data_IF_064905046811
#
_entry.id   IF_064905046811
#
_cell.length_a   1.000
_cell.length_b   1.000
_cell.length_c   1.000
_cell.angle_alpha   90.00
_cell.angle_beta   90.00
_cell.angle_gamma   90.00
#
_symmetry.space_group_name_H-M   'P 1'
#
loop_
_entity.id
_entity.type
_entity.pdbx_description
1 polymer ?
#
# COMPACT_ATOMS: atom_id res chain seq x y z
N UNK A 1 10.50 -20.77 -6.94
CA UNK A 1 10.03 -19.45 -7.05
C UNK A 1 10.05 -18.95 -5.06
N UNK A 2 9.85 -19.83 -4.67
CA UNK A 2 9.70 -19.84 -2.61
C UNK A 2 10.98 -19.28 -2.14
N UNK A 3 12.21 -19.22 -3.10
CA UNK A 3 13.20 -18.92 -2.76
C UNK A 3 14.02 -17.34 -3.31
N UNK A 4 12.88 -16.93 -4.03
CA UNK A 4 12.58 -15.35 -4.84
C UNK A 4 11.64 -14.99 -4.14
N UNK A 5 10.74 -15.19 -3.32
CA UNK A 5 9.86 -14.29 -2.44
C UNK A 5 10.96 -14.36 -1.03
N UNK A 6 11.64 -15.66 -0.55
CA UNK A 6 12.62 -15.23 0.82
C UNK A 6 14.02 -15.21 0.46
N UNK A 7 14.56 -14.65 -0.22
CA UNK A 7 15.88 -14.73 -0.97
C UNK A 7 16.91 -14.73 0.79
N UNK A 8 17.90 -15.72 0.07
CA UNK A 8 18.76 -16.14 1.03
C UNK A 8 19.58 -14.95 1.74
N UNK A 9 19.75 -13.94 0.51
CA UNK A 9 20.80 -12.45 0.55
C UNK A 9 19.82 -11.37 -0.01
N UNK A 10 19.64 -10.65 0.89
CA UNK A 10 19.47 -9.03 0.69
C UNK A 10 20.63 -8.63 -0.45
N UNK A 11 20.58 -8.98 -1.79
CA UNK A 11 21.43 -8.10 -2.72
C UNK A 11 20.57 -6.99 -3.64
N UNK A 12 21.37 -6.45 -4.70
CA UNK A 12 20.70 -5.67 -5.68
C UNK A 12 20.37 -6.89 -6.67
N UNK A 13 20.65 -7.91 -6.98
CA UNK A 13 20.18 -8.54 -8.24
C UNK A 13 18.92 -9.08 -8.36
N UNK A 14 17.64 -8.15 -9.03
CA UNK A 14 16.87 -8.41 -9.19
C UNK A 14 16.93 -9.26 -10.59
N UNK A 15 15.93 -10.78 -10.08
CA UNK A 15 15.96 -11.41 -11.31
C UNK A 15 14.44 -11.39 -12.42
N UNK A 16 13.25 -11.14 -12.15
CA UNK A 16 12.12 -10.47 -12.78
C UNK A 16 12.35 -9.27 -13.53
N UNK A 17 11.03 -9.16 -14.12
CA UNK A 17 10.56 -7.88 -15.25
C UNK A 17 11.27 -6.76 -14.50
N UNK A 18 12.03 -5.95 -15.10
CA UNK A 18 12.49 -4.23 -14.49
C UNK A 18 10.82 -3.35 -14.42
N UNK A 19 9.62 -3.83 -15.11
CA UNK A 19 8.34 -3.30 -14.93
C UNK A 19 8.12 -3.54 -13.86
N UNK A 20 8.14 -4.52 -12.82
CA UNK A 20 8.26 -5.09 -11.37
C UNK A 20 8.62 -3.67 -10.57
N UNK A 21 9.91 -3.60 -10.89
CA UNK A 21 10.34 -2.41 -10.06
C UNK A 21 9.56 -0.94 -10.24
N UNK A 22 9.33 -0.56 -11.45
CA UNK A 22 9.05 0.70 -11.96
C UNK A 22 7.20 0.62 -11.40
N UNK A 23 6.63 -0.19 -11.24
CA UNK A 23 5.09 -0.02 -10.77
C UNK A 23 5.49 -0.66 -9.05
N UNK A 24 6.50 -1.23 -9.00
CA UNK A 24 6.61 -0.85 -6.95
C UNK A 24 6.50 0.57 -7.27
N UNK A 25 7.69 1.52 -7.54
CA UNK A 25 7.71 2.58 -6.97
C UNK A 25 6.80 3.02 -7.68
N UNK A 26 5.80 3.31 -8.19
CA UNK A 26 4.47 4.20 -8.86
C UNK A 26 3.63 3.66 -7.52
N UNK A 27 3.72 2.78 -6.74
CA UNK A 27 2.42 2.25 -5.69
C UNK A 27 2.84 2.62 -4.64
N UNK A 28 4.69 2.87 -4.16
CA UNK A 28 5.55 3.55 -3.15
C UNK A 28 4.62 4.81 -2.74
N UNK A 29 4.70 5.36 -4.14
CA UNK A 29 4.53 7.41 -3.97
C UNK A 29 3.00 7.34 -3.90
N UNK A 30 2.13 6.31 -4.33
CA UNK A 30 0.68 6.26 -4.59
C UNK A 30 0.23 6.07 -2.61
N UNK A 31 0.73 5.08 -2.33
CA UNK A 31 0.64 5.04 -0.63
C UNK A 31 1.44 5.87 0.20
N UNK A 32 2.25 6.86 0.13
CA UNK A 32 3.28 7.30 0.76
C UNK A 32 2.25 8.64 0.45
N UNK A 33 1.64 9.31 -0.97
CA UNK A 33 0.55 10.19 -0.74
C UNK A 33 -0.53 9.76 0.35
N UNK A 34 -1.25 8.65 0.48
CA UNK A 34 -2.23 8.69 1.23
C UNK A 34 -1.59 8.11 2.83
N UNK A 35 -0.34 8.22 3.20
CA UNK A 35 0.57 8.59 4.59
C UNK A 35 0.05 9.72 4.78
N UNK A 36 1.07 10.29 3.96
CA UNK A 36 1.08 11.94 4.25
C UNK A 36 -0.42 12.76 4.31
N UNK A 37 -1.24 12.19 3.73
CA UNK A 37 -2.87 12.65 4.10
C UNK A 37 -3.44 11.89 5.15
N UNK A 38 -3.57 11.11 5.75
CA UNK A 38 -3.58 10.74 7.23
C UNK A 38 -2.72 11.01 8.59
N UNK A 39 -1.48 11.75 7.97
CA UNK A 39 -0.74 12.28 9.13
C UNK A 39 -1.35 13.74 9.16
N UNK A 40 -1.54 14.31 7.95
CA UNK A 40 -2.29 15.42 7.79
C UNK A 40 -1.09 16.29 7.48
N UNK A 41 -0.14 16.00 6.85
CA UNK A 41 0.78 16.99 6.25
C UNK A 41 0.67 17.09 4.74
N UNK A 42 -0.45 17.29 4.20
CA UNK A 42 -1.19 17.65 3.22
C UNK A 42 -1.54 19.34 3.51
N UNK A 43 -1.24 20.38 2.96
CA UNK A 43 -0.92 21.43 3.00
C UNK A 43 -2.64 21.59 2.32
N UNK A 44 -3.10 20.95 1.36
CA UNK A 44 -4.47 21.05 0.93
C UNK A 44 -5.92 20.64 1.81
N UNK A 45 -5.42 19.72 2.61
CA UNK A 45 -6.68 18.40 2.94
C UNK A 45 -6.08 18.37 4.11
N UNK A 46 -6.75 18.39 5.11
CA UNK A 46 -6.87 18.14 6.62
C UNK A 46 -7.29 16.32 6.82
N UNK A 47 -6.43 16.14 7.63
CA UNK A 47 -6.83 14.40 8.07
C UNK A 47 -8.41 14.14 8.38
N UNK A 48 -8.91 15.01 9.14
CA UNK A 48 -10.23 14.82 9.04
C UNK A 48 -11.28 14.90 8.06
N UNK A 49 -11.00 15.97 6.96
CA UNK A 49 -11.64 15.97 6.09
C UNK A 49 -11.09 14.96 4.85
N UNK A 50 -9.79 13.89 4.82
CA UNK A 50 -9.81 13.23 3.86
C UNK A 50 -10.67 12.23 4.46
N UNK A 51 -10.60 11.25 6.11
CA UNK A 51 -12.18 10.64 6.77
C UNK A 51 -13.38 11.18 6.11
N UNK A 52 -13.62 12.20 6.05
CA UNK A 52 -14.83 12.16 6.01
C UNK A 52 -15.06 11.62 4.41
N UNK A 53 -14.62 12.38 3.48
CA UNK A 53 -14.47 12.48 1.86
C UNK A 53 -13.88 11.29 1.17
N UNK A 54 -12.81 10.43 1.84
CA UNK A 54 -12.07 9.35 0.60
C UNK A 54 -12.95 8.42 1.69
N UNK A 55 -12.79 7.90 3.01
CA UNK A 55 -13.00 7.11 3.75
C UNK A 55 -14.51 7.25 4.27
N UNK A 56 -15.55 8.31 3.93
CA UNK A 56 -16.82 8.38 4.14
C UNK A 56 -17.24 8.09 5.70
N UNK A 57 -16.49 8.29 6.73
CA UNK A 57 -16.55 8.02 7.75
C UNK A 57 -17.57 9.55 8.59
N UNK A 58 -18.62 9.35 8.39
CA UNK A 58 -19.36 10.40 9.10
C UNK A 58 -19.01 11.04 10.56
N UNK A 59 -17.97 11.69 10.86
CA UNK A 59 -17.52 12.52 11.85
C UNK A 59 -18.47 13.25 12.40
N UNK A 60 -19.00 14.01 11.68
CA UNK A 60 -19.84 14.97 12.16
C UNK A 60 -20.91 14.53 13.41
N UNK A 61 -21.34 13.06 13.08
CA UNK A 61 -22.69 12.57 13.59
C UNK A 61 -21.74 12.19 14.97
N UNK A 62 -20.38 11.90 15.06
CA UNK A 62 -19.49 11.64 16.37
C UNK A 62 -19.52 13.02 17.48
N UNK A 63 -19.59 12.41 18.98
CA UNK A 63 -19.19 13.48 19.63
C UNK A 63 -18.10 13.85 19.44
N UNK A 64 -17.10 15.07 19.66
CA UNK A 64 -16.17 15.79 19.68
C UNK A 64 -15.04 15.19 19.95
N UNK A 65 -14.81 14.54 20.88
CA UNK A 65 -13.53 13.86 21.44
C UNK A 65 -13.95 12.33 20.74
N UNK A 66 -14.68 11.50 20.43
CA UNK A 66 -14.56 10.40 19.56
C UNK A 66 -14.06 10.63 18.01
N UNK A 67 -14.35 11.74 17.45
CA UNK A 67 -13.80 12.64 16.28
C UNK A 67 -12.61 12.57 15.96
N UNK A 68 -12.24 13.16 17.12
CA UNK A 68 -10.32 13.58 17.42
C UNK A 68 -9.89 11.76 17.85
N UNK A 69 -10.76 11.17 18.36
CA UNK A 69 -9.69 10.07 18.54
C UNK A 69 -9.54 9.07 17.41
N UNK A 70 -10.66 9.34 16.56
CA UNK A 70 -10.67 8.68 14.96
C UNK A 70 -9.77 9.27 14.14
N UNK A 71 -9.89 10.90 14.23
CA UNK A 71 -8.57 11.55 13.46
C UNK A 71 -7.44 11.04 13.95
N UNK A 72 -7.04 10.73 15.34
CA UNK A 72 -5.92 10.22 15.97
C UNK A 72 -5.16 8.69 15.37
N UNK A 73 -6.12 8.03 15.55
CA UNK A 73 -6.00 6.64 15.05
C UNK A 73 -6.14 6.83 14.15
N UNK A 74 -6.25 7.52 12.80
CA UNK A 74 -6.10 7.62 11.50
C UNK A 74 -4.46 7.70 11.44
N UNK A 75 -4.00 9.21 11.91
CA UNK A 75 -2.85 9.23 11.81
C UNK A 75 -2.11 8.70 12.16
N UNK A 76 -1.69 7.56 13.59
CA UNK A 76 -1.09 6.88 13.90
C UNK A 76 -1.15 5.42 12.56
N UNK A 77 -1.95 5.28 11.77
CA UNK A 77 -2.31 4.13 11.12
C UNK A 77 -1.46 4.83 9.53
N UNK A 78 -1.80 5.80 9.44
CA UNK A 78 -0.67 6.74 8.45
C UNK A 78 0.91 6.60 8.61
N UNK A 79 1.82 6.84 10.05
CA UNK A 79 2.51 6.25 10.12
C UNK A 79 3.14 5.37 9.93
N UNK A 80 2.61 3.84 10.30
CA UNK A 80 2.87 2.40 10.00
C UNK A 80 2.94 2.57 8.86
N UNK A 81 2.10 3.13 7.17
CA UNK A 81 2.40 2.85 6.05
C UNK A 81 3.73 3.54 5.67
N UNK A 82 4.07 4.66 6.33
CA UNK A 82 4.68 5.29 5.87
C UNK A 82 5.94 4.94 6.15
N UNK A 83 6.76 4.02 7.02
CA UNK A 83 7.60 3.00 7.28
C UNK A 83 7.84 2.09 6.66
N UNK A 84 6.31 1.17 6.27
CA UNK A 84 6.96 0.01 5.29
C UNK A 84 7.08 1.03 4.10
N UNK A 85 6.38 1.82 3.29
CA UNK A 85 6.95 2.35 2.09
C UNK A 85 8.32 3.14 2.40
N UNK A 86 8.70 3.41 3.31
CA UNK A 86 10.38 3.57 3.42
C UNK A 86 10.81 2.42 2.74
N UNK A 87 10.45 1.41 4.17
CA UNK A 87 11.42 -0.08 3.40
C UNK A 87 11.21 -0.08 2.09
N UNK A 88 9.91 0.10 1.21
CA UNK A 88 10.07 -0.39 0.16
C UNK A 88 10.98 0.42 -1.02
N UNK A 89 11.18 1.72 -0.77
CA UNK A 89 12.14 2.44 -1.15
C UNK A 89 13.85 2.13 -1.14
N UNK A 90 13.92 1.82 -0.18
CA UNK A 90 15.13 1.46 0.96
C UNK A 90 15.13 -0.04 -0.53
N UNK A 91 14.26 -1.07 -0.08
CA UNK A 91 14.47 -1.86 -1.34
C UNK A 91 14.75 -1.82 -2.75
N UNK A 92 13.72 -1.01 -3.34
CA UNK A 92 13.84 -0.74 -4.64
C UNK A 92 14.95 0.09 -5.42
N UNK A 93 15.85 1.06 -3.99
CA UNK A 93 17.15 1.53 -4.80
C UNK A 93 18.54 0.38 -4.22
N UNK A 94 18.26 -0.21 -3.61
CA UNK A 94 19.68 -0.87 -2.53
C UNK A 94 19.63 -2.22 -2.51
N UNK A 95 18.13 -3.25 -2.43
CA UNK A 95 18.12 -4.39 -1.50
C UNK A 95 17.04 -5.33 -3.05
N UNK A 96 17.57 -5.18 -4.19
CA UNK A 96 15.89 -5.04 -5.03
C UNK A 96 15.66 -6.88 -5.24
N UNK A 97 16.71 -7.39 -4.60
CA UNK A 97 15.63 -8.98 -4.85
C UNK A 97 15.47 -8.76 -3.45
N UNK A 98 14.63 -8.11 -2.41
CA UNK A 98 13.28 -8.02 -1.66
C UNK A 98 12.25 -7.80 -2.42
N UNK A 99 11.86 -6.95 -3.42
CA UNK A 99 10.94 -6.52 -4.22
C UNK A 99 9.33 -7.96 -3.99
N UNK A 100 9.88 -9.04 -4.28
CA UNK A 100 8.77 -9.72 -4.35
C UNK A 100 8.45 -10.02 -3.06
N UNK A 101 9.02 -10.02 -2.06
CA UNK A 101 8.93 -10.06 -0.74
C UNK A 101 8.11 -9.07 0.06
N UNK A 102 8.04 -7.34 -0.78
CA UNK A 102 7.59 -6.11 -0.62
C UNK A 102 6.21 -6.11 -1.60
N UNK A 103 5.98 -7.14 -2.50
CA UNK A 103 5.00 -6.98 -2.82
C UNK A 103 3.71 -7.76 -2.25
N UNK A 104 4.59 -8.78 -1.64
CA UNK A 104 3.80 -9.76 -0.83
C UNK A 104 3.02 -9.45 0.06
N UNK A 105 4.28 -8.88 1.25
CA UNK A 105 4.18 -8.00 2.42
C UNK A 105 2.79 -6.77 2.76
N UNK A 106 3.28 -5.99 1.34
CA UNK A 106 1.76 -5.28 0.88
C UNK A 106 0.30 -5.49 0.59
N UNK A 107 0.71 -6.70 0.21
CA UNK A 107 -0.53 -7.11 -0.28
C UNK A 107 -1.23 -7.87 0.68
N UNK A 108 -0.30 -8.64 1.36
CA UNK A 108 -1.12 -9.34 2.81
C UNK A 108 -1.63 -8.25 3.55
N UNK A 109 -0.97 -6.79 3.78
CA UNK A 109 -1.49 -5.84 4.68
C UNK A 109 -3.04 -5.21 4.31
N UNK A 110 -2.37 -5.15 2.17
CA UNK A 110 -3.85 -4.44 2.24
C UNK A 110 -5.07 -5.58 2.27
N UNK A 111 -5.21 -6.64 1.96
CA UNK A 111 -6.05 -7.58 1.96
C UNK A 111 -6.41 -7.87 3.56
N UNK A 112 -5.58 -7.92 4.58
CA UNK A 112 -5.78 -7.85 5.91
C UNK A 112 -6.35 -6.82 6.64
N UNK A 113 -6.54 -5.68 5.88
CA UNK A 113 -7.09 -4.64 6.50
C UNK A 113 -8.61 -4.44 5.85
N UNK A 114 -8.63 -4.82 4.49
CA UNK A 114 -9.84 -5.15 3.76
C UNK A 114 -10.29 -5.67 4.57
N UNK A 115 -9.98 -6.79 4.79
CA UNK A 115 -10.82 -8.53 5.34
C UNK A 115 -11.25 -7.90 7.09
N UNK A 116 -11.06 -6.94 7.90
CA UNK A 116 -11.15 -6.36 9.07
C UNK A 116 -12.17 -5.04 8.30
N UNK A 117 -12.02 -4.15 7.76
CA UNK A 117 -13.14 -3.68 7.36
C UNK A 117 -14.52 -4.11 7.09
N UNK A 118 -14.26 -5.22 6.08
CA UNK A 118 -15.78 -5.87 5.90
C UNK A 118 -15.91 -7.04 6.74
N UNK A 119 -15.45 -7.44 7.68
CA UNK A 119 -16.13 -7.87 8.82
C UNK A 119 -16.47 -7.29 10.10
N UNK A 120 -16.15 -5.41 9.68
CA UNK A 120 -16.68 -4.49 11.05
C UNK A 120 -17.67 -3.54 10.24
N UNK A 121 -18.45 -3.99 9.36
CA UNK A 121 -18.72 -2.99 8.77
C UNK A 121 -19.71 -1.56 9.77
N UNK A 122 -18.90 -0.42 9.56
CA UNK A 122 -19.56 0.83 9.94
C UNK A 122 -20.51 1.88 9.06
N UNK A 123 -21.38 2.63 9.39
CA UNK A 123 -22.21 3.28 8.68
C UNK A 123 -21.26 4.37 7.92
N UNK A 124 -21.48 4.76 6.87
CA UNK A 124 -20.55 4.96 5.58
C UNK A 124 -21.48 6.33 5.32
N UNK A 125 -21.24 7.20 4.77
CA UNK A 125 -21.91 8.41 3.90
C UNK A 125 -22.25 8.47 2.95
N UNK A 126 -23.12 8.24 2.27
CA UNK A 126 -23.61 7.52 0.87
C UNK A 126 -22.57 8.10 -0.46
N UNK A 127 -22.03 7.54 -1.40
CA UNK A 127 -21.67 8.04 -2.44
C UNK A 127 -22.45 8.13 -3.63
N UNK A 128 -22.23 9.30 -4.63
CA UNK A 128 -23.09 9.35 -6.03
C UNK A 128 -22.47 8.21 -6.73
N UNK A 129 -20.89 8.22 -6.75
CA UNK A 129 -20.07 7.20 -7.31
C UNK A 129 -19.14 6.72 -6.31
N UNK A 130 -18.99 5.29 -6.47
CA UNK A 130 -17.84 4.77 -6.12
C UNK A 130 -16.50 4.13 -6.64
N UNK A 131 -15.25 4.68 -6.45
CA UNK A 131 -14.45 3.84 -7.24
C UNK A 131 -13.32 2.91 -6.51
N UNK A 132 -13.73 1.74 -6.73
CA UNK A 132 -13.02 0.71 -5.47
C UNK A 132 -11.35 0.45 -5.55
N UNK A 133 -11.08 1.75 -5.08
CA UNK A 133 -9.59 1.90 -5.15
C UNK A 133 -8.86 1.15 -4.31
N UNK A 134 -9.15 0.19 -3.65
CA UNK A 134 -8.93 -1.06 -2.50
C UNK A 134 -8.44 -2.26 -3.53
N UNK A 135 -9.93 -2.25 -4.43
CA UNK A 135 -9.32 -3.39 -5.22
C UNK A 135 -8.42 -3.18 -6.74
N UNK A 136 -8.38 -2.05 -7.20
CA UNK A 136 -7.37 -1.49 -7.77
C UNK A 136 -6.35 -1.38 -7.17
N UNK A 137 -6.15 -1.59 -6.13
CA UNK A 137 -4.86 -1.80 -5.24
C UNK A 137 -4.11 -2.98 -5.23
N UNK A 138 -5.18 -3.68 -4.87
CA UNK A 138 -4.73 -5.10 -4.93
C UNK A 138 -4.68 -6.02 -6.48
N UNK A 139 -5.43 -5.25 -7.44
CA UNK A 139 -5.01 -6.12 -9.02
C UNK A 139 -3.08 -5.57 -9.21
N UNK A 140 -3.39 -4.62 -9.18
CA UNK A 140 -1.71 -3.67 -9.39
C UNK A 140 -0.58 -4.41 -8.33
N UNK A 141 -0.79 -4.50 -7.29
CA UNK A 141 0.05 -5.67 -6.27
C UNK A 141 0.47 -6.88 -6.58
N UNK A 142 -0.70 -7.52 -7.15
CA UNK A 142 -0.73 -9.05 -7.75
C UNK A 142 -0.04 -9.13 -8.92
N UNK A 143 -0.72 -7.97 -10.01
CA UNK A 143 0.20 -7.67 -11.49
C UNK A 143 1.72 -8.11 -10.88
N UNK A 144 2.45 -6.82 -10.06
CA UNK A 144 3.73 -6.29 -9.51
C UNK A 144 4.49 -7.71 -9.16
N UNK A 145 3.84 -8.49 -8.31
CA UNK A 145 4.00 -9.61 -7.68
C UNK A 145 4.27 -10.67 -8.90
N UNK A 146 3.62 -10.96 -9.76
CA UNK A 146 3.64 -11.76 -11.16
C UNK A 146 4.76 -11.55 -11.81
N UNK A 147 4.75 -9.85 -12.26
CA UNK A 147 6.26 -9.72 -12.86
C UNK A 147 7.33 -10.02 -12.27
N UNK A 148 7.48 -9.70 -10.62
CA UNK A 148 8.47 -10.08 -9.96
C UNK A 148 9.30 -11.10 -9.41
N UNK A 149 7.85 -11.99 -10.10
CA UNK A 149 8.55 -13.09 -9.92
C UNK A 149 9.00 -14.69 -11.28
N UNK A 150 8.01 -13.93 -12.32
CA UNK A 150 8.61 -14.21 -13.40
C UNK A 150 10.15 -13.61 -14.54
N UNK A 151 10.50 -14.64 -14.67
CA UNK A 151 11.71 -14.49 -15.86
C UNK A 151 11.58 -13.62 -16.72
N UNK A 152 12.41 -12.97 -17.06
CA UNK A 152 12.22 -12.62 -18.89
C UNK A 152 13.33 -13.83 -20.06
N UNK A 153 12.02 -14.13 -20.60
CA UNK A 153 12.48 -15.50 -21.60
C UNK A 153 14.08 -15.56 -22.44
N UNK A 154 14.36 -14.39 -22.39
CA UNK A 154 16.02 -14.17 -23.06
C UNK A 154 17.17 -14.81 -22.41
N UNK A 155 16.77 -15.00 -21.14
CA UNK A 155 17.94 -15.33 -19.95
C UNK A 155 17.93 -16.46 -19.34
N UNK A 156 17.04 -17.37 -20.04
CA UNK A 156 17.09 -18.64 -19.78
C UNK A 156 17.63 -19.39 -20.86
N UNK A 157 17.99 -18.86 -21.76
CA UNK A 157 19.19 -19.98 -23.35
C UNK A 157 20.61 -19.04 -22.91
N UNK A 158 21.04 -18.23 -22.20
CA UNK A 158 22.43 -18.57 -21.68
C UNK A 158 22.67 -18.86 -20.32
N UNK A 159 22.48 -19.80 -19.82
CA UNK A 159 22.70 -20.97 -18.43
C UNK A 159 23.00 -22.08 -18.72
#
# INVERSE_FOLDING_TARGET
MFGRIFPKRLDNEYRGYKLGIWLLLLLLLFKTSISVNALGWNPMMSNHEVLQRADRIPLDTFGADAAKAAVLLFAVWGVTHLVLNVLGFIAAIRYRAMIPLLYLLLLADHIGRKAIVDMNPIARTPAAFEIPVNLIVIALLLIGLGLSLATPRGREDGA
#
